data_IF_968529498997
#
_entry.id   IF_968529498997
#
_cell.length_a   1.000
_cell.length_b   1.000
_cell.length_c   1.000
_cell.angle_alpha   90.00
_cell.angle_beta   90.00
_cell.angle_gamma   90.00
#
_symmetry.space_group_name_H-M   'P 1'
#
loop_
_entity.id
_entity.type
_entity.pdbx_description
1 polymer ?
#
# COMPACT_ATOMS: atom_id res chain seq x y z
N UNK A 1 32.46 -9.10 14.86
CA UNK A 1 31.93 -7.63 14.39
C UNK A 1 30.74 -8.08 15.64
N UNK A 2 31.39 -6.42 16.33
CA UNK A 2 30.45 -6.14 17.36
C UNK A 2 28.97 -5.47 16.88
N UNK A 3 27.51 -6.55 17.35
CA UNK A 3 26.13 -6.19 17.11
C UNK A 3 26.24 -4.68 17.71
N UNK A 4 26.36 -3.11 16.87
CA UNK A 4 25.68 -2.78 17.11
C UNK A 4 24.11 -2.23 18.21
N UNK A 5 24.32 -3.10 19.16
CA UNK A 5 22.83 -2.72 19.66
C UNK A 5 22.77 -1.21 20.20
N UNK A 6 22.06 -0.80 19.37
CA UNK A 6 21.82 0.61 19.96
C UNK A 6 20.89 0.48 20.53
N UNK A 7 20.88 1.28 21.50
CA UNK A 7 19.84 1.09 23.11
C UNK A 7 18.91 2.12 23.18
N UNK A 8 18.63 3.37 22.00
CA UNK A 8 18.00 4.21 21.44
C UNK A 8 18.10 4.93 20.33
N UNK A 9 16.65 5.14 19.66
CA UNK A 9 16.83 5.93 18.66
C UNK A 9 17.62 7.47 18.88
N UNK A 10 17.21 8.16 19.98
CA UNK A 10 17.53 9.62 20.44
C UNK A 10 19.12 10.01 19.29
N UNK A 11 20.02 8.89 19.53
CA UNK A 11 21.13 9.84 18.79
C UNK A 11 20.98 9.47 16.74
N UNK A 12 20.00 8.78 16.47
CA UNK A 12 19.56 8.80 14.96
C UNK A 12 18.87 10.06 15.29
N UNK A 13 17.22 10.59 16.26
CA UNK A 13 16.66 11.78 15.77
C UNK A 13 17.71 12.83 16.21
N UNK A 14 18.38 13.23 17.00
CA UNK A 14 19.24 14.62 16.82
C UNK A 14 20.59 14.15 15.49
N UNK A 15 20.45 13.87 14.98
CA UNK A 15 21.10 13.18 13.28
C UNK A 15 19.95 14.29 12.39
N UNK A 16 18.85 14.11 12.18
CA UNK A 16 17.99 14.55 11.73
C UNK A 16 17.25 16.07 11.72
N UNK A 17 17.97 16.76 13.11
CA UNK A 17 18.25 18.16 13.68
C UNK A 17 19.63 18.70 12.92
N UNK A 18 20.11 17.99 12.30
CA UNK A 18 21.59 18.60 11.64
C UNK A 18 21.26 18.88 10.28
N UNK A 19 22.02 20.20 10.09
CA UNK A 19 21.93 20.86 8.86
C UNK A 19 22.69 19.97 7.73
N UNK A 20 23.15 18.76 7.84
CA UNK A 20 23.97 17.97 6.53
C UNK A 20 23.17 17.03 5.95
N UNK A 21 22.31 17.07 4.48
CA UNK A 21 21.43 16.23 4.01
C UNK A 21 22.45 15.22 4.37
N UNK A 22 23.40 14.42 4.24
CA UNK A 22 23.88 13.06 4.06
C UNK A 22 23.65 12.31 5.24
N UNK A 23 23.69 13.50 6.23
CA UNK A 23 23.50 12.52 7.58
C UNK A 23 22.07 12.23 7.70
N UNK A 24 21.09 13.38 7.37
CA UNK A 24 19.58 12.98 7.48
C UNK A 24 19.05 11.69 6.72
N UNK A 25 19.86 11.87 5.65
CA UNK A 25 19.69 10.27 4.86
C UNK A 25 20.01 9.17 5.48
N UNK A 26 21.06 9.08 6.12
CA UNK A 26 21.87 8.08 7.25
C UNK A 26 21.02 7.68 8.00
N UNK A 27 20.75 8.66 8.85
CA UNK A 27 19.35 8.51 9.82
C UNK A 27 18.19 8.19 9.41
N UNK A 28 17.80 8.75 8.63
CA UNK A 28 16.36 8.28 7.78
C UNK A 28 16.63 6.55 7.73
N UNK A 29 17.38 6.29 7.17
CA UNK A 29 17.96 4.79 5.96
C UNK A 29 17.66 3.83 7.53
N UNK A 30 18.50 4.25 8.44
CA UNK A 30 18.62 3.60 9.94
C UNK A 30 17.81 3.76 11.16
N UNK A 31 16.64 4.66 10.62
CA UNK A 31 15.79 4.48 11.54
C UNK A 31 14.61 3.84 10.96
N UNK A 32 14.32 3.39 9.65
CA UNK A 32 13.59 2.62 9.09
C UNK A 32 14.18 1.25 9.27
N UNK A 33 14.96 0.89 9.52
CA UNK A 33 15.45 -0.52 9.78
C UNK A 33 15.13 -1.20 11.53
N UNK A 34 14.82 0.12 12.19
CA UNK A 34 14.97 0.10 13.64
C UNK A 34 13.35 0.09 14.38
N UNK A 35 12.47 0.52 13.48
CA UNK A 35 11.57 1.32 13.46
C UNK A 35 10.14 0.24 14.48
N UNK A 36 10.35 -1.08 14.32
CA UNK A 36 9.48 -2.03 14.84
C UNK A 36 9.93 -1.74 16.37
N UNK A 37 10.91 -1.58 16.75
CA UNK A 37 11.77 -1.56 18.36
C UNK A 37 11.43 -0.24 18.69
N UNK A 38 11.89 0.76 18.09
CA UNK A 38 11.50 2.26 19.19
C UNK A 38 10.50 2.99 18.42
N UNK A 39 9.47 2.58 17.09
CA UNK A 39 8.43 3.33 17.21
C UNK A 39 7.76 4.48 18.17
N UNK A 40 7.98 4.20 19.99
CA UNK A 40 7.23 4.99 20.79
C UNK A 40 8.69 6.14 20.99
N UNK A 41 9.61 5.94 20.43
CA UNK A 41 10.89 7.10 20.31
C UNK A 41 10.44 7.93 19.23
N UNK A 42 10.44 7.65 18.16
CA UNK A 42 10.35 7.84 16.78
C UNK A 42 9.16 8.56 17.05
N UNK A 43 7.94 8.65 17.42
CA UNK A 43 6.65 8.84 17.36
C UNK A 43 6.46 10.21 17.84
N UNK A 44 7.33 10.69 18.89
CA UNK A 44 7.65 12.04 19.33
C UNK A 44 8.26 12.88 18.05
N UNK A 45 9.23 12.71 17.61
CA UNK A 45 9.85 13.39 16.33
C UNK A 45 9.02 12.77 15.27
N UNK A 46 7.98 12.63 15.12
CA UNK A 46 6.95 12.59 13.47
C UNK A 46 7.18 14.02 12.83
N UNK A 47 6.61 15.40 13.65
CA UNK A 47 6.52 16.48 13.21
C UNK A 47 7.92 17.13 12.58
N UNK A 48 8.72 16.73 13.07
CA UNK A 48 10.19 16.92 11.97
C UNK A 48 10.50 16.24 11.00
N UNK A 49 9.95 14.65 11.08
CA UNK A 49 9.89 13.84 10.03
C UNK A 49 9.35 14.17 8.90
N UNK A 50 7.39 14.51 9.26
CA UNK A 50 6.68 15.43 8.49
C UNK A 50 7.47 16.43 7.70
N UNK A 51 8.11 17.70 8.58
CA UNK A 51 8.48 18.92 7.81
C UNK A 51 9.69 18.65 7.03
N UNK A 52 10.64 17.67 7.02
CA UNK A 52 11.23 16.79 6.29
C UNK A 52 10.44 16.28 4.73
N UNK A 53 9.38 15.76 5.09
CA UNK A 53 8.57 15.13 3.70
C UNK A 53 8.36 16.75 3.15
N UNK A 54 7.74 17.48 3.66
CA UNK A 54 6.81 18.77 3.01
C UNK A 54 8.40 19.31 2.51
N UNK A 55 9.46 19.78 3.16
CA UNK A 55 10.26 20.38 2.18
C UNK A 55 11.17 19.73 0.89
N UNK A 56 10.86 20.75 -0.21
CA UNK A 56 10.91 20.20 -1.41
C UNK A 56 12.34 20.75 -2.03
N UNK A 57 13.23 21.13 -0.78
CA UNK A 57 14.85 21.61 -1.25
C UNK A 57 15.79 20.31 -1.28
N UNK A 58 14.80 19.13 -0.70
CA UNK A 58 15.29 17.75 -0.23
C UNK A 58 15.38 17.12 -1.64
N UNK A 59 16.35 15.81 -2.11
CA UNK A 59 16.46 15.03 -2.73
C UNK A 59 15.05 13.95 -2.41
N UNK A 60 14.47 13.71 -3.77
CA UNK A 60 13.32 13.17 -3.86
C UNK A 60 13.76 11.53 -3.32
N UNK A 61 14.82 10.92 -3.55
CA UNK A 61 14.55 10.11 -2.28
C UNK A 61 14.76 10.01 -0.82
N UNK A 62 15.35 11.37 -0.36
CA UNK A 62 15.19 11.68 1.34
C UNK A 62 13.74 11.70 1.51
N UNK A 63 13.04 12.74 0.65
CA UNK A 63 11.38 12.40 1.42
C UNK A 63 10.67 11.17 0.94
N UNK A 64 11.02 10.40 -0.19
CA UNK A 64 10.79 8.93 0.34
C UNK A 64 10.96 8.19 1.24
N UNK A 65 12.24 7.99 1.53
CA UNK A 65 12.35 7.54 2.91
C UNK A 65 11.54 8.23 4.14
N UNK A 66 11.59 9.61 4.26
CA UNK A 66 10.91 10.31 5.83
C UNK A 66 9.35 9.33 5.45
N UNK A 67 8.47 9.95 4.13
CA UNK A 67 7.51 9.42 4.02
C UNK A 67 7.30 7.53 4.66
N UNK A 68 8.41 6.84 4.06
CA UNK A 68 7.90 5.46 4.70
C UNK A 68 7.94 5.17 6.14
N UNK A 69 8.82 6.37 6.93
CA UNK A 69 9.27 6.24 8.09
C UNK A 69 8.00 6.41 8.51
N UNK A 70 7.21 7.48 8.69
CA UNK A 70 6.33 8.35 9.27
C UNK A 70 4.75 7.16 9.10
N UNK A 71 4.82 6.76 7.72
CA UNK A 71 3.97 5.82 7.66
C UNK A 71 4.32 4.11 8.45
N UNK A 72 5.32 3.62 8.70
CA UNK A 72 5.44 2.78 9.52
C UNK A 72 4.92 3.35 11.15
N UNK A 73 5.55 4.58 11.23
CA UNK A 73 4.99 5.06 12.55
C UNK A 73 3.52 5.25 12.99
N UNK A 74 3.00 5.44 12.12
CA UNK A 74 1.51 5.75 12.02
C UNK A 74 1.08 4.36 11.99
N UNK A 75 1.73 3.57 11.43
CA UNK A 75 0.43 2.10 11.42
C UNK A 75 0.99 1.53 12.70
N UNK A 76 2.00 1.71 13.51
CA UNK A 76 2.18 1.30 14.96
C UNK A 76 1.56 2.32 15.93
N UNK A 77 0.72 2.83 15.76
CA UNK A 77 0.04 4.29 16.14
C UNK A 77 -1.18 3.70 15.94
N UNK A 78 -1.32 2.76 15.09
CA UNK A 78 -2.57 2.52 14.98
C UNK A 78 -3.68 3.41 13.95
N UNK A 79 -3.26 4.43 13.72
CA UNK A 79 -3.89 5.13 12.49
C UNK A 79 -3.96 5.16 10.89
N UNK A 80 -4.32 4.03 10.03
CA UNK A 80 -4.15 3.13 9.39
C UNK A 80 -4.71 4.55 8.01
N UNK A 81 -5.16 5.24 7.97
CA UNK A 81 -5.43 6.14 7.29
C UNK A 81 -4.25 7.22 6.77
N UNK A 82 -4.06 7.75 7.66
CA UNK A 82 -2.50 8.59 7.50
C UNK A 82 -1.41 7.65 6.87
N UNK A 83 -1.06 6.19 7.99
CA UNK A 83 -0.51 5.40 7.02
C UNK A 83 -0.34 5.36 5.50
N UNK A 84 -1.65 5.22 5.25
CA UNK A 84 -1.79 4.78 3.66
C UNK A 84 -1.45 6.15 3.02
N UNK A 85 -1.66 7.34 3.70
CA UNK A 85 -1.36 8.64 2.30
C UNK A 85 -0.30 8.91 2.83
N UNK A 86 0.83 8.60 3.80
CA UNK A 86 2.28 8.57 3.64
C UNK A 86 2.95 7.39 2.49
N UNK A 87 2.33 6.32 2.93
CA UNK A 87 2.76 4.81 1.81
C UNK A 87 2.85 5.35 0.76
N UNK A 88 1.23 5.96 0.10
CA UNK A 88 1.56 6.47 -1.46
C UNK A 88 2.27 7.84 -1.82
N UNK A 89 2.63 8.46 -0.94
CA UNK A 89 3.85 9.31 -0.84
C UNK A 89 5.11 8.74 -0.51
N UNK A 90 5.38 7.53 -0.55
CA UNK A 90 6.90 6.53 -0.55
C UNK A 90 7.43 6.17 -1.99
N UNK A 91 6.14 6.26 -2.72
CA UNK A 91 6.06 5.92 -4.08
C UNK A 91 6.92 4.44 -4.75
N UNK A 92 8.17 4.94 -4.87
CA UNK A 92 8.79 3.18 -5.24
C UNK A 92 9.51 2.59 -4.11
N UNK A 93 9.73 3.29 -2.72
CA UNK A 93 10.18 2.57 -1.59
C UNK A 93 9.33 1.81 -0.86
N UNK A 94 7.62 1.72 -1.21
CA UNK A 94 7.17 0.81 -0.80
C UNK A 94 6.95 -0.23 -1.39
N UNK A 95 7.25 -1.36 -0.99
CA UNK A 95 7.39 -2.88 -1.89
C UNK A 95 6.78 -3.24 -1.46
N UNK A 96 5.56 -3.72 -2.95
CA UNK A 96 4.40 -4.67 -2.14
C UNK A 96 4.99 -6.34 -2.32
N UNK A 97 6.20 -6.13 -2.29
CA UNK A 97 6.47 -7.75 -2.86
C UNK A 97 7.67 -8.06 -1.12
N UNK A 98 7.51 -7.11 -0.23
CA UNK A 98 7.76 -7.81 1.08
C UNK A 98 6.59 -8.25 2.07
N UNK A 99 6.70 -9.37 2.47
CA UNK A 99 5.88 -10.30 3.06
C UNK A 99 5.87 -9.99 4.79
N UNK A 100 5.07 -8.73 5.12
CA UNK A 100 5.35 -7.92 6.26
C UNK A 100 3.63 -7.62 6.62
N UNK A 101 3.73 -7.66 8.19
CA UNK A 101 2.36 -7.53 8.35
C UNK A 101 1.87 -5.62 8.34
N UNK A 102 2.97 -4.81 8.09
CA UNK A 102 2.94 -3.73 7.57
C UNK A 102 2.25 -3.58 6.39
N UNK A 103 3.10 -4.20 5.41
CA UNK A 103 2.70 -4.57 4.17
C UNK A 103 1.40 -4.70 3.88
N UNK A 104 0.85 -6.03 4.31
CA UNK A 104 -0.51 -6.96 4.33
C UNK A 104 -1.27 -6.07 5.02
N UNK A 105 -1.44 -4.83 5.96
CA UNK A 105 -2.44 -4.54 6.62
C UNK A 105 -2.39 -3.30 5.89
N UNK A 106 -1.56 -2.64 5.19
CA UNK A 106 -1.65 -1.29 4.23
C UNK A 106 -2.53 -1.36 3.06
N UNK A 107 -2.03 -3.01 2.24
CA UNK A 107 -2.88 -3.41 1.43
C UNK A 107 -4.00 -3.76 1.22
N UNK A 108 -4.37 -4.78 2.04
CA UNK A 108 -6.10 -4.57 2.58
C UNK A 108 -6.61 -3.38 2.30
N UNK A 109 -6.48 -2.53 3.90
CA UNK A 109 -7.01 -1.17 3.98
C UNK A 109 -6.94 -0.25 2.11
N UNK A 110 -5.93 -0.72 1.64
CA UNK A 110 -5.71 0.39 0.33
C UNK A 110 -7.18 -0.14 -1.14
N UNK A 111 -6.98 -1.69 -1.12
CA UNK A 111 -7.96 -2.61 -1.82
C UNK A 111 -9.17 -1.72 -1.09
N UNK A 112 -9.46 -2.03 -0.19
CA UNK A 112 -10.76 -1.30 0.69
C UNK A 112 -11.17 -0.35 0.18
N UNK A 113 -10.16 0.90 0.59
CA UNK A 113 -10.68 2.68 -0.15
C UNK A 113 -10.81 2.18 -1.65
N UNK A 114 -9.87 2.11 -2.64
CA UNK A 114 -10.45 1.92 -3.62
C UNK A 114 -11.64 1.35 -4.42
N UNK A 115 -11.56 0.21 -3.51
CA UNK A 115 -13.35 -0.74 -3.85
C UNK A 115 -13.92 0.10 -3.08
N UNK A 116 -14.45 0.97 -2.25
CA UNK A 116 -15.13 2.10 -2.11
C UNK A 116 -15.07 3.02 -2.43
N UNK A 117 -14.18 3.58 -3.42
CA UNK A 117 -14.21 5.07 -4.05
C UNK A 117 -14.67 4.12 -5.62
N UNK A 118 -14.61 3.54 -6.18
CA UNK A 118 -14.96 2.78 -7.57
C UNK A 118 -16.63 2.47 -7.41
N UNK A 119 -16.94 2.16 -5.58
CA UNK A 119 -18.46 1.90 -5.90
C UNK A 119 -19.46 3.15 -5.68
N UNK A 120 -18.66 3.75 -4.94
CA UNK A 120 -19.10 5.24 -5.14
C UNK A 120 -19.34 5.86 -6.67
N UNK A 121 -18.56 6.21 -7.42
CA UNK A 121 -17.85 6.60 -8.81
C UNK A 121 -19.23 5.68 -9.57
N UNK A 122 -19.43 4.14 -9.09
CA UNK A 122 -20.77 3.66 -10.30
C UNK A 122 -22.05 4.17 -9.72
N UNK A 123 -22.24 4.86 -8.41
CA UNK A 123 -23.48 5.50 -8.00
C UNK A 123 -23.46 6.48 -8.24
N UNK A 124 -22.88 7.55 -8.64
CA UNK A 124 -23.59 8.90 -8.59
C UNK A 124 -22.66 9.19 -10.04
N UNK A 125 -22.65 8.63 -10.98
CA UNK A 125 -22.04 9.05 -12.45
C UNK A 125 -21.15 9.57 -12.45
N UNK A 126 -20.63 10.41 -11.41
CA UNK A 126 -19.52 10.91 -11.46
C UNK A 126 -18.22 10.66 -11.83
N UNK A 127 -17.85 11.39 -13.03
CA UNK A 127 -16.53 11.11 -13.29
C UNK A 127 -15.42 10.33 -12.42
N UNK A 128 -14.48 9.15 -13.00
CA UNK A 128 -13.57 8.53 -12.19
C UNK A 128 -12.56 9.85 -11.74
N UNK A 129 -12.87 11.26 -12.09
CA UNK A 129 -11.71 12.49 -11.64
C UNK A 129 -11.17 12.42 -9.93
N UNK A 130 -11.79 11.49 -9.31
CA UNK A 130 -11.22 11.90 -7.55
C UNK A 130 -10.57 10.37 -7.67
N UNK A 131 -10.04 9.77 -8.15
CA UNK A 131 -9.40 8.10 -8.24
C UNK A 131 -7.81 9.02 -8.24
N UNK A 132 -7.21 8.91 -7.07
CA UNK A 132 -5.53 9.27 -6.71
C UNK A 132 -4.70 8.23 -7.45
N UNK A 133 -4.24 8.26 -8.57
CA UNK A 133 -3.73 7.69 -9.80
C UNK A 133 -2.56 6.72 -8.86
N UNK A 134 -1.89 7.39 -7.77
CA UNK A 134 -1.30 6.35 -6.53
C UNK A 134 -1.40 5.02 -6.11
N UNK A 135 -2.78 5.53 -5.85
CA UNK A 135 -3.68 4.21 -5.42
C UNK A 135 -4.14 3.11 -5.83
N UNK A 136 -4.56 3.65 -7.40
CA UNK A 136 -4.68 2.76 -8.20
C UNK A 136 -3.22 1.77 -8.95
N UNK A 137 -2.05 2.51 -9.25
CA UNK A 137 -0.77 2.60 -9.09
C UNK A 137 -0.68 1.07 -8.14
N UNK A 138 -0.84 1.11 -6.98
CA UNK A 138 -0.52 0.17 -6.02
C UNK A 138 -1.27 -1.03 -6.16
N UNK A 139 -2.88 -1.10 -6.18
CA UNK A 139 -3.86 -2.19 -6.23
C UNK A 139 -3.34 -2.74 -7.27
N UNK A 140 -3.11 -1.91 -9.06
CA UNK A 140 -2.43 -2.62 -9.93
C UNK A 140 -1.14 -3.53 -9.91
N UNK A 141 -0.30 -2.84 -9.02
CA UNK A 141 1.20 -3.68 -8.56
C UNK A 141 0.97 -4.75 -7.80
N UNK A 142 -0.08 -5.03 -6.81
CA UNK A 142 -0.93 -6.03 -5.78
C UNK A 142 -1.13 -6.97 -7.12
N UNK A 143 -2.22 -6.58 -7.78
CA UNK A 143 -2.82 -7.67 -8.78
C UNK A 143 -2.12 -8.10 -9.54
N UNK A 144 -1.13 -7.46 -10.13
CA UNK A 144 -0.19 -8.42 -11.08
C UNK A 144 0.70 -9.25 -10.45
N UNK A 145 1.23 -9.09 -8.56
CA UNK A 145 2.70 -9.39 -8.07
C UNK A 145 1.53 -10.84 -8.00
N UNK A 146 0.00 -10.59 -7.29
CA UNK A 146 -1.13 -12.01 -7.07
C UNK A 146 -0.93 -12.96 -8.15
N UNK A 147 -0.96 -12.43 -9.73
CA UNK A 147 -1.25 -13.39 -11.30
C UNK A 147 0.20 -13.83 -11.08
N UNK A 148 1.37 -13.05 -10.78
CA UNK A 148 3.07 -13.81 -11.10
C UNK A 148 2.89 -14.82 -10.18
N UNK A 149 2.91 -14.75 -8.87
CA UNK A 149 2.78 -15.71 -7.66
C UNK A 149 2.19 -16.97 -7.76
N UNK A 150 1.02 -16.95 -9.07
CA UNK A 150 0.21 -17.99 -9.30
C UNK A 150 -1.18 -17.84 -7.94
N UNK A 151 -1.38 -16.99 -7.50
CA UNK A 151 -2.42 -16.92 -6.63
C UNK A 151 -3.42 -16.38 -7.10
N UNK A 152 -4.23 -16.93 -7.83
CA UNK A 152 -5.36 -16.26 -9.15
C UNK A 152 -6.23 -16.09 -8.33
N UNK A 153 -6.79 -17.16 -7.21
CA UNK A 153 -8.23 -17.28 -6.34
C UNK A 153 -8.27 -15.46 -5.37
N UNK A 154 -6.84 -15.21 -4.80
CA UNK A 154 -6.70 -14.18 -4.67
C UNK A 154 -6.71 -12.56 -5.38
N UNK A 155 -6.13 -12.67 -6.55
CA UNK A 155 -6.42 -11.79 -7.68
C UNK A 155 -7.73 -11.62 -8.08
N UNK A 156 -8.38 -12.79 -8.69
CA UNK A 156 -9.83 -12.80 -8.63
C UNK A 156 -10.57 -12.35 -7.67
N UNK A 157 -10.51 -12.29 -6.23
CA UNK A 157 -10.95 -11.71 -5.17
C UNK A 157 -11.21 -9.91 -5.25
N UNK A 158 -9.81 -9.56 -5.63
CA UNK A 158 -9.57 -8.29 -5.48
C UNK A 158 -10.53 -7.54 -6.65
N UNK A 159 -9.90 -8.39 -7.97
CA UNK A 159 -10.64 -7.67 -9.12
C UNK A 159 -12.03 -7.76 -8.89
N UNK A 160 -12.55 -8.50 -7.82
CA UNK A 160 -14.49 -8.60 -8.13
C UNK A 160 -14.23 -7.38 -7.18
N UNK A 161 -14.06 -7.04 -6.29
CA UNK A 161 -13.99 -6.45 -4.99
C UNK A 161 -13.55 -4.48 -5.95
N UNK A 162 -12.71 -4.74 -6.72
CA UNK A 162 -12.66 -3.08 -7.36
C UNK A 162 -12.88 -3.28 -8.51
N UNK A 163 -13.82 -4.23 -8.39
CA UNK A 163 -14.62 -3.99 -9.84
C UNK A 163 -14.20 -4.07 -11.59
N UNK A 164 -12.65 -4.52 -11.55
CA UNK A 164 -12.01 -4.52 -12.77
C UNK A 164 -12.37 -5.86 -13.01
N UNK A 165 -12.67 -5.80 -14.10
CA UNK A 165 -13.49 -6.91 -15.32
C UNK A 165 -11.76 -7.27 -16.38
N UNK A 166 -11.39 -6.69 -16.19
CA UNK A 166 -9.90 -6.38 -17.14
C UNK A 166 -8.87 -7.36 -16.47
N UNK A 167 -8.61 -7.44 -15.71
CA UNK A 167 -7.90 -8.20 -14.58
C UNK A 167 -8.63 -9.04 -13.92
N UNK A 168 -9.95 -8.97 -13.59
CA UNK A 168 -10.38 -10.61 -13.65
C UNK A 168 -9.70 -11.50 -14.89
N UNK A 169 -10.29 -11.23 -16.18
CA UNK A 169 -9.91 -11.84 -17.23
C UNK A 169 -8.93 -12.22 -17.54
N UNK A 170 -7.85 -11.83 -17.19
CA UNK A 170 -6.15 -12.12 -17.29
C UNK A 170 -6.00 -12.87 -16.09
N UNK A 171 -6.49 -13.34 -14.98
CA UNK A 171 -6.41 -14.03 -13.80
C UNK A 171 -6.88 -15.04 -14.58
N UNK A 172 -8.53 -15.27 -14.86
CA UNK A 172 -8.73 -16.44 -15.43
C UNK A 172 -8.00 -17.01 -16.62
N UNK A 173 -7.74 -16.02 -17.53
CA UNK A 173 -6.88 -16.72 -18.99
C UNK A 173 -5.73 -16.98 -18.33
N UNK A 174 -5.03 -16.60 -17.49
CA UNK A 174 -3.64 -17.37 -17.12
C UNK A 174 -3.50 -18.14 -15.78
N UNK A 175 -4.78 -18.62 -15.53
CA UNK A 175 -4.99 -19.88 -14.55
C UNK A 175 -4.26 -21.17 -15.19
N UNK A 176 -3.67 -22.01 -14.66
CA UNK A 176 -3.66 -23.51 -15.14
C UNK A 176 -5.04 -24.39 -15.30
N UNK A 177 -5.82 -23.73 -14.63
CA UNK A 177 -7.35 -24.05 -14.38
C UNK A 177 -8.80 -23.47 -14.81
N UNK A 178 -8.66 -22.91 -15.77
CA UNK A 178 -9.78 -22.01 -16.49
C UNK A 178 -11.09 -23.13 -15.42
N UNK A 179 -11.64 -23.91 -15.73
CA UNK A 179 -12.89 -24.31 -15.34
C UNK A 179 -13.31 -24.23 -13.94
N UNK A 180 -12.15 -24.47 -13.06
CA UNK A 180 -12.24 -23.92 -11.43
C UNK A 180 -12.09 -22.62 -11.28
N UNK A 181 -11.19 -21.78 -11.56
CA UNK A 181 -11.11 -20.23 -11.70
C UNK A 181 -12.90 -20.05 -12.28
N UNK A 182 -13.38 -20.61 -13.11
CA UNK A 182 -14.89 -19.62 -13.88
C UNK A 182 -15.80 -19.87 -12.78
N UNK A 183 -15.86 -21.53 -12.10
CA UNK A 183 -16.53 -21.92 -11.03
C UNK A 183 -15.81 -21.30 -9.93
N UNK A 184 -14.85 -20.76 -9.48
CA UNK A 184 -15.10 -20.11 -8.01
C UNK A 184 -15.25 -18.78 -8.51
N UNK A 185 -15.06 -18.25 -9.77
CA UNK A 185 -15.84 -16.29 -9.66
C UNK A 185 -17.20 -16.81 -9.94
N UNK A 186 -18.15 -17.64 -10.71
CA UNK A 186 -18.82 -17.33 -10.20
C UNK A 186 -19.84 -17.67 -8.93
N UNK A 187 -19.24 -18.34 -8.11
CA UNK A 187 -19.61 -18.60 -6.65
C UNK A 187 -19.51 -17.22 -5.98
N UNK A 188 -18.03 -17.01 -6.20
CA UNK A 188 -18.00 -15.46 -5.36
C UNK A 188 -18.33 -14.38 -5.75
N UNK A 189 -18.95 -14.62 -7.20
CA UNK A 189 -20.34 -13.28 -8.10
C UNK A 189 -21.67 -13.73 -6.93
N UNK A 190 -22.26 -14.88 -6.55
CA UNK A 190 -22.85 -15.19 -6.21
C UNK A 190 -23.02 -14.26 -4.30
N UNK A 191 -22.03 -15.00 -3.58
CA UNK A 191 -22.13 -14.67 -2.48
C UNK A 191 -21.64 -12.94 -1.75
N UNK A 192 -20.57 -11.97 -2.98
CA UNK A 192 -20.25 -10.98 -2.68
C UNK A 192 -21.00 -9.81 -3.47
N UNK A 193 -21.52 -10.13 -4.56
CA UNK A 193 -22.06 -9.41 -5.44
C UNK A 193 -23.58 -8.94 -5.26
N UNK A 194 -23.55 -7.87 -4.64
CA UNK A 194 -24.91 -7.40 -3.93
C UNK A 194 -25.54 -6.83 -5.87
N UNK A 195 -25.24 -6.12 -6.19
CA UNK A 195 -25.69 -5.79 -8.05
C UNK A 195 -26.09 -7.03 -9.02
N UNK A 196 -27.21 -6.51 -9.23
CA UNK A 196 -27.25 -7.66 -10.73
C UNK A 196 -27.03 -6.87 -11.66
N UNK A 197 -26.82 -5.96 -12.26
CA UNK A 197 -25.90 -5.56 -13.15
C UNK A 197 -24.74 -5.96 -13.40
N UNK A 198 -23.72 -5.28 -12.21
CA UNK A 198 -22.21 -6.02 -12.50
C UNK A 198 -22.07 -7.63 -12.29
N UNK A 199 -23.09 -8.56 -11.65
CA UNK A 199 -23.40 -9.65 -11.86
C UNK A 199 -23.62 -10.56 -13.36
N UNK A 200 -24.56 -9.70 -14.07
CA UNK A 200 -24.59 -10.03 -15.16
C UNK A 200 -23.59 -9.51 -16.56
N UNK A 201 -22.53 -8.55 -16.44
CA UNK A 201 -20.97 -8.30 -16.28
C UNK A 201 -20.14 -9.33 -16.57
N UNK A 202 -20.24 -9.48 -15.12
CA UNK A 202 -19.29 -10.91 -14.73
C UNK A 202 -19.32 -12.23 -15.04
N UNK A 203 -20.68 -12.39 -15.81
CA UNK A 203 -21.45 -13.67 -16.24
C UNK A 203 -20.93 -14.02 -18.27
N UNK A 204 -21.25 -12.69 -18.29
CA UNK A 204 -20.50 -12.36 -20.12
C UNK A 204 -18.81 -12.59 -20.02
N UNK A 205 -18.02 -12.39 -18.94
CA UNK A 205 -16.81 -13.03 -19.01
C UNK A 205 -16.96 -14.68 -19.37
#
# INVERSE_FOLDING_TARGET
MAAMTVSSAGGLLAMLNESHPLLKQHALYNLNNFVDRFWPEISTSVPIIESLYEDEEFDQHQRQLAALLVSKVFYYLGELDDSLSYALGAGSLFDVSEDSNYVHTLLAKAIDEYASLKSKATESNAVEENMDCRLEAIVERMLDKCIVDGKYQQAMGIALECRRLDKLEEAITRSDNIHGSLSYCINMSHSFVYRREYRCEVRKL
#
